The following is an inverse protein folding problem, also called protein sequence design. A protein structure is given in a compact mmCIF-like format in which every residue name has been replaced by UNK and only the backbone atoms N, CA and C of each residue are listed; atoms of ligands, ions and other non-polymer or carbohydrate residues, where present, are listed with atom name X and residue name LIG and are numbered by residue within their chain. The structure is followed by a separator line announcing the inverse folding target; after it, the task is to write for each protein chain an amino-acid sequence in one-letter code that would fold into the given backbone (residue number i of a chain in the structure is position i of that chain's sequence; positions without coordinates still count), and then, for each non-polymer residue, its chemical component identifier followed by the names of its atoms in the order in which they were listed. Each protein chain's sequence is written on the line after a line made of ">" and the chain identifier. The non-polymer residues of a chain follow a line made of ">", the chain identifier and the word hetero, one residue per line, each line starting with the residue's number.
data_IF_614708893512
#
_entry.id   IF_614708893512
#
_cell.length_a   1.000
_cell.length_b   1.000
_cell.length_c   1.000
_cell.angle_alpha   90.00
_cell.angle_beta   90.00
_cell.angle_gamma   90.00
#
_symmetry.space_group_name_H-M   'P 1'
#
loop_
_entity.id
_entity.type
_entity.pdbx_description
1 polymer ?
#
# COMPACT_ATOMS: atom_id res chain seq x y z
N UNK A 1 -13.04 -11.01 -13.16
CA UNK A 1 -11.71 -10.46 -12.16
C UNK A 1 -12.76 -9.94 -11.49
N UNK A 2 -12.45 -10.26 -9.60
CA UNK A 2 -13.26 -9.35 -8.86
C UNK A 2 -12.66 -8.39 -8.34
N UNK A 3 -13.24 -7.32 -7.61
CA UNK A 3 -12.94 -6.46 -7.14
C UNK A 3 -13.85 -6.34 -5.89
N UNK A 4 -12.79 -5.80 -4.74
CA UNK A 4 -13.44 -5.59 -3.59
C UNK A 4 -14.00 -3.82 -3.43
N UNK A 5 -14.90 -3.42 -2.93
CA UNK A 5 -15.08 -2.14 -2.67
C UNK A 5 -15.91 -2.02 -1.17
N UNK A 6 -15.14 -1.45 -0.17
CA UNK A 6 -15.92 -1.15 0.94
C UNK A 6 -15.87 0.30 1.15
N UNK A 7 -16.62 0.67 0.60
CA UNK A 7 -17.22 2.41 0.14
C UNK A 7 -18.14 2.66 1.56
N UNK A 8 -18.23 3.19 2.28
CA UNK A 8 -18.98 4.21 3.74
C UNK A 8 -18.99 2.76 4.32
N UNK A 9 -18.36 1.64 4.56
CA UNK A 9 -18.22 1.01 5.81
C UNK A 9 -17.09 1.07 7.15
N UNK A 10 -17.41 1.14 7.70
CA UNK A 10 -16.15 0.85 8.69
C UNK A 10 -16.05 -0.53 9.05
N UNK A 11 -15.02 -1.06 8.10
CA UNK A 11 -14.33 -2.13 8.42
C UNK A 11 -12.92 -2.24 9.18
N UNK A 12 -12.98 -3.75 10.04
CA UNK A 12 -11.94 -3.53 11.04
C UNK A 12 -10.64 -4.06 10.46
N UNK A 13 -10.81 -4.94 8.70
CA UNK A 13 -9.81 -5.42 8.05
C UNK A 13 -10.19 -5.80 6.87
N UNK A 14 -9.72 -5.69 6.06
CA UNK A 14 -9.45 -6.79 4.54
C UNK A 14 -8.46 -7.88 4.63
N UNK A 15 -8.63 -8.69 4.42
CA UNK A 15 -7.89 -9.70 3.95
C UNK A 15 -8.05 -10.60 2.65
N UNK A 16 -6.68 -10.57 2.26
CA UNK A 16 -7.26 -11.39 0.87
C UNK A 16 -5.68 -12.01 0.33
N UNK A 17 -5.95 -13.23 0.27
CA UNK A 17 -5.05 -14.78 0.34
C UNK A 17 -4.78 -15.51 -0.90
N UNK A 18 -3.85 -15.46 -2.34
CA UNK A 18 -3.71 -16.30 -2.90
C UNK A 18 -4.74 -15.69 -4.13
N UNK A 19 -5.27 -14.55 -4.31
CA UNK A 19 -6.28 -13.90 -5.02
C UNK A 19 -5.48 -13.23 -6.14
N UNK A 20 -6.56 -13.17 -6.97
CA UNK A 20 -6.59 -12.55 -8.42
C UNK A 20 -7.62 -11.41 -8.37
N UNK A 21 -7.25 -10.60 -7.98
CA UNK A 21 -8.33 -9.32 -7.68
C UNK A 21 -8.24 -7.87 -8.61
N UNK A 22 -9.04 -7.40 -9.34
CA UNK A 22 -8.94 -6.01 -10.07
C UNK A 22 -8.10 -4.82 -9.71
N UNK A 23 -9.50 -4.54 -8.55
CA UNK A 23 -9.19 -3.63 -7.41
C UNK A 23 -9.67 -3.70 -6.13
N UNK A 24 -8.90 -3.19 -4.99
CA UNK A 24 -9.73 -3.02 -3.76
C UNK A 24 -9.25 -1.44 -3.53
N UNK A 25 -10.79 -1.11 -2.92
CA UNK A 25 -11.07 0.36 -2.81
C UNK A 25 -11.61 0.42 -1.46
N UNK A 26 -10.57 1.08 -0.21
CA UNK A 26 -11.68 1.25 0.59
C UNK A 26 -11.23 2.21 1.93
N UNK A 27 -12.02 2.92 2.42
CA UNK A 27 -12.56 4.41 2.68
C UNK A 27 -11.85 4.54 4.29
N UNK A 28 -12.56 3.12 5.63
CA UNK A 28 -12.06 3.66 6.26
C UNK A 28 -12.15 1.80 7.68
N UNK A 29 -10.33 1.75 6.88
CA UNK A 29 -9.85 0.52 8.15
C UNK A 29 -9.10 0.79 8.65
N UNK A 30 -8.84 -0.32 10.07
CA UNK A 30 -8.17 -0.32 10.97
C UNK A 30 -6.76 -1.45 9.84
N UNK A 31 -7.27 -2.47 9.56
CA UNK A 31 -6.16 -2.48 8.77
C UNK A 31 -6.14 -3.56 7.26
N UNK A 32 -5.28 -4.03 6.08
CA UNK A 32 -5.11 -4.23 5.29
C UNK A 32 -4.05 -5.49 4.82
N UNK A 33 -4.20 -6.66 4.74
CA UNK A 33 -3.16 -7.69 4.32
C UNK A 33 -3.61 -8.40 3.26
N UNK A 34 -2.56 -8.73 2.60
CA UNK A 34 -2.81 -8.89 1.29
C UNK A 34 -1.30 -10.44 1.15
N UNK A 35 -1.71 -11.53 0.86
CA UNK A 35 -0.74 -12.61 0.92
C UNK A 35 -0.72 -13.37 -0.41
N UNK A 36 0.50 -13.12 -1.24
CA UNK A 36 0.41 -14.21 -2.28
C UNK A 36 -0.64 -14.05 -3.27
N UNK A 37 -1.01 -12.71 -3.50
CA UNK A 37 -2.01 -11.61 -4.45
C UNK A 37 -1.52 -11.34 -5.57
N UNK A 38 -2.63 -11.18 -6.62
CA UNK A 38 -2.34 -10.36 -7.55
C UNK A 38 -2.82 -9.53 -7.90
N UNK A 39 -3.08 -8.29 -7.64
CA UNK A 39 -3.65 -6.64 -7.47
C UNK A 39 -3.56 -5.98 -8.53
N UNK A 40 -4.72 -5.72 -9.62
CA UNK A 40 -3.59 -4.41 -10.60
C UNK A 40 -4.09 -3.09 -9.90
N UNK A 41 -4.65 -2.74 -8.80
CA UNK A 41 -5.04 -1.58 -8.47
C UNK A 41 -5.62 -1.50 -6.68
N UNK A 42 -4.92 -0.98 -5.59
CA UNK A 42 -5.23 -1.07 -4.31
C UNK A 42 -5.54 0.75 -3.58
N UNK A 43 -6.42 0.85 -3.80
CA UNK A 43 -7.12 2.21 -3.39
C UNK A 43 -7.54 2.56 -1.44
N UNK A 44 -6.52 3.42 -0.82
CA UNK A 44 -6.85 3.48 0.52
C UNK A 44 -6.68 4.75 0.81
N UNK A 45 -7.55 5.77 -0.29
CA UNK A 45 -7.60 6.92 0.08
C UNK A 45 -7.95 7.76 0.98
N UNK A 46 -7.53 8.60 2.03
CA UNK A 46 -8.67 9.15 2.45
C UNK A 46 -8.87 8.42 4.22
N UNK A 47 -8.17 7.27 4.43
CA UNK A 47 -8.25 6.02 5.17
C UNK A 47 -7.05 6.47 6.21
N UNK A 48 -7.98 5.94 7.27
CA UNK A 48 -7.00 6.08 8.59
C UNK A 48 -6.39 4.61 9.08
N UNK A 49 -5.80 3.83 8.62
CA UNK A 49 -5.15 2.41 8.96
C UNK A 49 -4.01 2.45 10.14
N UNK A 50 -3.72 1.43 10.59
CA UNK A 50 -3.13 1.34 11.62
C UNK A 50 -1.78 0.80 10.64
N UNK A 51 -2.37 -0.29 10.14
CA UNK A 51 -1.66 -1.38 9.56
C UNK A 51 -1.89 -1.95 7.95
N UNK A 52 -0.78 -1.62 7.22
CA UNK A 52 -1.14 -1.87 5.77
C UNK A 52 0.44 -3.32 5.14
N UNK A 53 -0.62 -4.32 5.10
CA UNK A 53 0.76 -5.28 4.92
C UNK A 53 0.39 -6.08 3.38
N UNK A 54 1.91 -6.26 2.53
CA UNK A 54 1.60 -6.94 1.32
C UNK A 54 2.64 -8.12 1.41
N UNK A 55 2.55 -9.36 1.66
CA UNK A 55 3.74 -10.26 1.04
C UNK A 55 3.38 -11.20 0.45
N UNK A 56 4.55 -11.57 -0.27
CA UNK A 56 4.56 -12.02 -2.17
C UNK A 56 3.81 -11.44 -2.84
N UNK A 57 3.26 -10.54 -2.85
CA UNK A 57 1.99 -9.80 -3.43
C UNK A 57 2.86 -9.54 -4.90
N UNK A 58 1.89 -9.12 -5.78
CA UNK A 58 2.48 -8.35 -7.00
C UNK A 58 1.04 -7.17 -7.21
N UNK A 59 1.72 -6.03 -7.31
CA UNK A 59 0.79 -5.10 -7.22
C UNK A 59 1.02 -3.87 -8.27
N UNK A 60 0.35 -3.77 -9.37
CA UNK A 60 0.25 -2.96 -10.39
C UNK A 60 -0.01 -1.32 -10.24
N UNK A 61 -0.89 -1.23 -9.38
CA UNK A 61 -0.59 0.18 -8.66
C UNK A 61 -1.05 0.43 -6.86
N UNK A 62 -0.69 0.98 -6.50
CA UNK A 62 -1.27 1.29 -4.93
C UNK A 62 -1.38 2.68 -4.63
N UNK A 63 -2.18 3.33 -4.07
CA UNK A 63 -2.76 4.96 -3.89
C UNK A 63 -3.22 4.72 -1.99
N UNK A 64 -2.29 5.39 -1.64
CA UNK A 64 -3.07 5.85 -0.64
C UNK A 64 -2.77 7.20 -0.07
N UNK A 65 -3.61 7.88 -1.23
CA UNK A 65 -3.67 9.65 -0.77
C UNK A 65 -4.22 10.22 0.18
N UNK A 66 -3.76 10.88 1.25
CA UNK A 66 -4.39 11.86 1.98
C UNK A 66 -4.63 10.88 3.29
N UNK A 67 -4.21 10.02 3.31
CA UNK A 67 -4.39 8.81 4.22
C UNK A 67 -3.14 8.83 5.41
N UNK A 68 -3.96 8.03 6.86
CA UNK A 68 -2.96 8.31 7.70
C UNK A 68 -2.32 6.81 8.07
N UNK A 69 -1.22 6.28 7.80
CA UNK A 69 -0.58 5.12 8.12
C UNK A 69 0.05 5.04 9.04
N UNK A 70 -0.29 4.30 10.34
CA UNK A 70 1.18 3.58 11.00
C UNK A 70 1.99 3.25 10.50
N UNK A 71 1.96 1.80 10.17
CA UNK A 71 2.64 1.28 9.65
C UNK A 71 2.14 0.63 8.15
N UNK A 72 3.26 0.58 7.07
CA UNK A 72 3.34 -0.07 5.77
C UNK A 72 4.17 -0.59 5.73
N UNK A 73 3.99 -2.45 5.39
CA UNK A 73 5.02 -3.41 5.11
C UNK A 73 4.65 -3.89 3.81
N UNK A 74 6.05 -3.87 2.96
CA UNK A 74 6.21 -4.64 1.63
C UNK A 74 7.28 -5.57 2.29
N UNK A 75 6.69 -7.27 1.92
CA UNK A 75 7.40 -8.37 2.16
C UNK A 75 7.92 -8.99 0.81
N UNK A 76 8.70 -8.93 -0.10
CA UNK A 76 9.40 -9.90 -0.90
C UNK A 76 8.15 -9.94 -2.27
N UNK A 77 8.10 -8.07 -1.99
CA UNK A 77 6.57 -7.93 -2.99
C UNK A 77 7.08 -7.34 -4.22
N UNK A 78 6.19 -7.47 -5.03
CA UNK A 78 6.47 -7.03 -6.80
C UNK A 78 5.54 -5.62 -6.90
N UNK A 79 6.18 -4.28 -6.82
CA UNK A 79 4.90 -2.95 -7.18
C UNK A 79 5.28 -2.47 -8.63
N UNK A 80 4.66 -2.15 -9.36
CA UNK A 80 5.16 -1.16 -10.16
C UNK A 80 5.21 -0.05 -9.95
N UNK A 81 4.26 0.57 -9.09
CA UNK A 81 3.48 2.03 -8.50
C UNK A 81 3.14 2.19 -7.53
N UNK A 82 3.59 3.18 -6.50
CA UNK A 82 2.91 3.08 -5.32
C UNK A 82 3.04 4.67 -5.48
N UNK A 83 1.80 5.08 -4.98
CA UNK A 83 1.63 6.75 -4.91
C UNK A 83 1.16 7.28 -2.91
N UNK A 84 1.87 7.82 -2.23
CA UNK A 84 1.11 8.27 -1.04
C UNK A 84 1.32 10.15 -0.74
N UNK A 85 0.93 10.52 -1.68
CA UNK A 85 1.22 11.45 -2.29
C UNK A 85 0.15 12.10 -0.88
N UNK A 86 0.19 13.45 -0.19
CA UNK A 86 -0.14 14.12 1.08
C UNK A 86 -0.52 13.56 2.04
N UNK A 87 -0.12 12.06 2.21
CA UNK A 87 -0.29 11.05 3.55
C UNK A 87 0.81 11.27 4.86
N UNK A 88 0.36 10.79 5.32
CA UNK A 88 1.27 10.41 6.83
C UNK A 88 1.40 9.55 7.80
N UNK A 89 3.04 8.86 7.03
CA UNK A 89 3.20 7.48 7.06
C UNK A 89 4.42 7.64 8.38
N UNK A 90 4.10 6.78 9.51
CA UNK A 90 4.73 6.60 10.60
C UNK A 90 5.97 6.04 10.05
N UNK A 91 6.01 4.37 9.68
CA UNK A 91 7.12 3.98 9.68
C UNK A 91 6.82 3.04 8.33
N UNK A 92 7.22 2.97 7.12
CA UNK A 92 7.83 2.17 5.93
C UNK A 92 8.75 1.06 5.89
N UNK A 93 8.24 -0.10 5.80
CA UNK A 93 9.28 -1.40 5.43
C UNK A 93 8.74 -2.03 3.83
N UNK A 94 9.98 -1.76 2.77
CA UNK A 94 10.02 -2.24 1.93
C UNK A 94 11.09 -3.97 2.12
N UNK A 95 10.93 -4.93 2.49
CA UNK A 95 12.20 -5.58 2.83
C UNK A 95 12.41 -7.13 1.48
N UNK A 96 13.23 -6.76 0.94
CA UNK A 96 13.17 -7.58 -0.18
C UNK A 96 11.67 -7.52 -1.59
N UNK A 97 11.59 -6.06 -1.07
CA UNK A 97 10.75 -5.64 -2.12
C UNK A 97 11.02 -4.96 -3.69
N UNK A 98 10.49 -5.48 -4.79
CA UNK A 98 11.10 -4.40 -6.10
C UNK A 98 9.82 -3.39 -6.32
N UNK A 99 10.23 -2.15 -6.48
CA UNK A 99 9.59 -1.23 -6.30
C UNK A 99 9.82 -0.30 -7.60
N UNK A 100 9.05 -0.15 -8.78
CA UNK A 100 9.46 0.36 -10.05
C UNK A 100 9.11 1.90 -10.17
N UNK A 101 8.45 2.43 -9.36
CA UNK A 101 8.17 3.78 -9.20
C UNK A 101 7.35 4.09 -7.76
N UNK A 102 7.94 4.95 -7.19
CA UNK A 102 7.46 5.57 -5.51
C UNK A 102 7.46 7.40 -6.03
N UNK A 103 6.06 7.69 -5.53
CA UNK A 103 5.62 8.54 -5.25
C UNK A 103 5.29 9.29 -3.80
N UNK A 104 5.71 9.96 -3.19
CA UNK A 104 5.37 10.49 -1.73
C UNK A 104 5.83 12.16 -1.89
N UNK A 105 5.10 12.79 -3.00
CA UNK A 105 4.62 14.18 -2.82
C UNK A 105 3.46 14.98 -1.47
N UNK A 106 4.26 15.85 -1.06
CA UNK A 106 3.73 15.89 0.22
C UNK A 106 3.20 15.56 1.54
N UNK A 107 4.01 13.89 1.58
CA UNK A 107 3.84 13.10 2.18
C UNK A 107 4.88 13.65 3.69
N UNK A 108 4.20 13.14 4.98
CA UNK A 108 5.20 13.14 6.03
C UNK A 108 5.80 11.52 6.27
N UNK A 109 7.03 11.14 6.06
CA UNK A 109 7.46 10.46 6.68
C UNK A 109 8.66 10.09 7.52
N UNK A 110 8.17 9.42 8.84
CA UNK A 110 8.75 9.37 9.78
C UNK A 110 9.89 8.32 10.03
N UNK A 111 9.50 7.29 8.95
CA UNK A 111 10.90 6.03 9.10
C UNK A 111 10.11 5.57 8.31
N UNK A 112 11.52 4.90 7.47
CA UNK A 112 11.53 3.90 5.94
C UNK A 112 12.44 3.42 6.41
N UNK A 113 12.19 2.20 6.01
CA UNK A 113 13.12 0.90 6.00
C UNK A 113 13.53 -0.22 4.85
N UNK A 114 14.42 -0.21 3.67
CA UNK A 114 14.55 -0.79 2.60
C UNK A 114 15.07 -1.73 2.54
N UNK A 115 15.48 -2.54 3.44
CA UNK A 115 16.46 -4.11 3.69
C UNK A 115 16.19 -5.42 2.25
N UNK A 116 17.40 -5.01 1.33
CA UNK A 116 17.35 -5.88 0.77
C UNK A 116 15.98 -5.31 -0.73
N UNK A 117 15.69 -3.94 -0.90
CA UNK A 117 14.54 -3.72 -1.53
C UNK A 117 15.20 -2.82 -2.67
N UNK A 118 14.82 -3.27 -3.73
CA UNK A 118 15.07 -2.70 -4.99
C UNK A 118 14.27 -1.54 -5.47
N UNK A 119 14.47 -0.29 -5.43
CA UNK A 119 13.92 0.75 -5.80
C UNK A 119 14.27 1.58 -7.57
N UNK A 120 13.53 1.50 -8.44
CA UNK A 120 13.95 2.25 -9.84
C UNK A 120 14.11 3.88 -9.60
N UNK A 121 12.62 4.35 -9.22
CA UNK A 121 12.74 5.67 -9.50
C UNK A 121 11.51 6.15 -7.95
N UNK A 122 12.06 7.24 -7.32
CA UNK A 122 11.17 7.59 -6.12
C UNK A 122 11.75 8.98 -6.22
N UNK A 123 10.19 9.63 -6.36
CA UNK A 123 10.07 11.13 -6.29
C UNK A 123 9.05 11.40 -4.91
N UNK A 124 10.00 12.20 -4.29
CA UNK A 124 9.62 12.99 -2.92
C UNK A 124 9.31 14.35 -3.10
N UNK A 125 8.88 15.47 -3.30
CA UNK A 125 8.64 16.66 -2.39
C UNK A 125 7.86 17.06 -2.00
N UNK A 126 8.69 17.94 -1.12
CA UNK A 126 7.88 18.49 0.03
C UNK A 126 6.86 19.65 -0.19
#
# INVERSE_FOLDING_TARGET
>A
LQSVSCSGSVLQSVSCSGSVLQSVSCSVLQSVSCSGSVLQSVSCSGSVLQSVSFSGSVLQSVSCSGSVLQSVSFSGSVLQSVSCSGSLLQSVSLSGSVLQSVSCSGSVLQSVSCGGSVLQSVSCSG
#
